data_IF_302583878754
#
_entry.id   IF_302583878754
#
_cell.length_a   1.000
_cell.length_b   1.000
_cell.length_c   1.000
_cell.angle_alpha   90.00
_cell.angle_beta   90.00
_cell.angle_gamma   90.00
#
_symmetry.space_group_name_H-M   'P 1'
#
loop_
_entity.id
_entity.type
_entity.pdbx_description
1 polymer ?
#
# COMPACT_ATOMS: atom_id res chain seq x y z
N UNK A 1 48.99 57.40 -25.76
CA UNK A 1 47.38 58.11 -25.11
C UNK A 1 45.99 56.86 -25.14
N UNK A 2 45.64 56.84 -24.17
CA UNK A 2 44.50 55.27 -24.68
C UNK A 2 43.04 55.77 -25.28
N UNK A 3 42.94 54.40 -25.39
CA UNK A 3 41.23 54.30 -25.71
C UNK A 3 40.91 52.99 -24.82
N UNK A 4 40.53 53.03 -23.93
CA UNK A 4 39.54 51.81 -23.35
C UNK A 4 38.05 52.05 -23.63
N UNK A 5 37.17 51.50 -24.62
CA UNK A 5 35.69 50.86 -24.37
C UNK A 5 35.72 49.73 -24.58
N UNK A 6 34.23 48.99 -23.93
CA UNK A 6 34.39 47.54 -23.90
C UNK A 6 33.76 47.29 -22.67
N UNK A 7 32.78 47.76 -22.24
CA UNK A 7 31.75 47.38 -20.77
C UNK A 7 31.35 45.91 -21.87
N UNK A 8 31.43 44.44 -21.81
CA UNK A 8 29.94 44.12 -21.59
C UNK A 8 29.47 43.27 -20.35
N UNK A 9 28.18 43.87 -19.75
CA UNK A 9 27.07 43.55 -18.70
C UNK A 9 26.30 42.51 -18.84
N UNK A 10 25.94 41.94 -20.04
CA UNK A 10 24.81 41.13 -20.06
C UNK A 10 24.76 39.83 -20.50
N UNK A 11 25.86 39.25 -20.22
CA UNK A 11 26.34 37.86 -20.01
C UNK A 11 26.54 37.16 -19.32
N UNK A 12 25.71 37.28 -17.81
CA UNK A 12 26.09 36.89 -17.02
C UNK A 12 24.50 36.90 -15.90
N UNK A 13 23.50 37.41 -16.42
CA UNK A 13 22.49 37.64 -15.83
C UNK A 13 21.39 36.32 -16.29
N UNK A 14 21.37 35.42 -17.42
CA UNK A 14 20.84 34.43 -17.89
C UNK A 14 21.05 33.11 -17.25
N UNK A 15 22.37 32.92 -17.02
CA UNK A 15 23.41 31.65 -16.76
C UNK A 15 22.38 31.84 -14.71
N UNK A 16 22.66 32.90 -14.45
CA UNK A 16 22.47 33.25 -13.18
C UNK A 16 20.69 32.65 -12.58
N UNK A 17 19.66 33.30 -13.44
CA UNK A 17 18.53 32.93 -13.11
C UNK A 17 17.85 31.94 -13.40
N UNK A 18 18.29 31.00 -14.77
CA UNK A 18 18.15 29.57 -15.07
C UNK A 18 18.86 28.15 -13.99
N UNK A 19 19.94 28.40 -13.64
CA UNK A 19 20.55 27.82 -12.18
C UNK A 19 19.99 28.03 -11.11
N UNK A 20 19.11 29.39 -10.91
CA UNK A 20 18.30 29.28 -9.45
C UNK A 20 17.14 28.81 -9.47
N UNK A 21 16.22 28.73 -10.74
CA UNK A 21 14.86 27.78 -11.35
C UNK A 21 15.08 26.57 -11.21
N UNK A 22 16.53 26.21 -11.44
CA UNK A 22 16.62 24.46 -11.76
C UNK A 22 16.72 23.94 -10.39
N UNK A 23 17.43 24.89 -9.04
CA UNK A 23 18.27 24.48 -7.58
C UNK A 23 16.41 24.47 -6.96
N UNK A 24 15.91 25.36 -7.74
CA UNK A 24 14.21 25.39 -6.46
C UNK A 24 13.78 23.52 -7.00
N UNK A 25 13.36 23.65 -8.21
CA UNK A 25 13.08 22.80 -8.69
C UNK A 25 13.28 21.27 -8.42
N UNK A 26 14.48 21.34 -8.29
CA UNK A 26 15.63 20.24 -7.41
C UNK A 26 15.29 19.66 -6.21
N UNK A 27 15.21 20.60 -5.37
CA UNK A 27 15.01 21.15 -3.72
C UNK A 27 13.35 20.72 -3.54
N UNK A 28 12.52 20.93 -4.65
CA UNK A 28 10.97 21.14 -4.47
C UNK A 28 10.41 19.29 -4.74
N UNK A 29 11.57 18.48 -6.02
CA UNK A 29 11.47 17.18 -6.56
C UNK A 29 12.01 16.30 -5.03
N UNK A 30 12.83 16.90 -4.54
CA UNK A 30 13.85 16.47 -3.09
C UNK A 30 13.21 15.92 -2.03
N UNK A 31 12.30 17.67 -1.81
CA UNK A 31 11.26 17.09 -0.87
C UNK A 31 9.99 15.89 -0.98
N UNK A 32 9.41 15.64 -2.22
CA UNK A 32 8.63 15.49 -3.18
C UNK A 32 8.83 13.66 -2.78
N UNK A 33 10.27 13.02 -3.26
CA UNK A 33 10.78 12.24 -3.01
C UNK A 33 11.33 11.89 -1.43
N UNK A 34 11.46 12.79 -0.82
CA UNK A 34 11.50 12.07 0.65
C UNK A 34 10.34 11.80 1.40
N UNK A 35 8.66 12.62 1.11
CA UNK A 35 7.52 12.79 1.48
C UNK A 35 6.98 11.38 1.07
N UNK A 36 7.62 10.45 -0.02
CA UNK A 36 7.16 9.49 -0.94
C UNK A 36 7.44 8.41 0.11
N UNK A 37 8.86 8.30 0.23
CA UNK A 37 9.57 7.33 0.70
C UNK A 37 9.05 7.16 2.05
N UNK A 38 8.66 8.71 2.92
CA UNK A 38 8.03 7.92 4.18
C UNK A 38 6.83 7.23 4.33
N UNK A 39 6.27 7.89 3.21
CA UNK A 39 4.36 6.91 2.54
C UNK A 39 4.84 5.79 2.51
N UNK A 40 5.47 5.72 1.53
CA UNK A 40 5.86 4.07 1.67
C UNK A 40 6.09 3.10 2.83
N UNK A 41 7.26 3.92 3.66
CA UNK A 41 7.68 2.92 4.65
C UNK A 41 5.94 2.72 5.64
N UNK A 42 5.06 3.80 5.66
CA UNK A 42 4.55 3.57 6.71
C UNK A 42 3.55 2.61 6.06
N UNK A 43 2.76 2.48 4.69
CA UNK A 43 2.50 1.81 3.98
C UNK A 43 3.26 0.21 4.52
N UNK A 44 4.23 0.55 4.47
CA UNK A 44 4.62 -1.06 3.97
C UNK A 44 4.71 -1.99 5.62
N UNK A 45 5.14 -0.99 6.79
CA UNK A 45 4.07 -1.48 8.15
C UNK A 45 2.96 -1.90 8.35
N UNK A 46 1.93 -0.79 7.14
CA UNK A 46 0.70 -1.12 7.65
C UNK A 46 0.17 -2.17 7.33
N UNK A 47 0.84 -2.56 6.24
CA UNK A 47 0.77 -4.22 5.09
C UNK A 47 1.38 -5.16 5.69
N UNK A 48 2.59 -5.31 6.66
CA UNK A 48 3.22 -6.36 7.07
C UNK A 48 2.40 -6.54 8.91
N UNK A 49 1.49 -5.43 9.07
CA UNK A 49 0.48 -5.81 10.56
C UNK A 49 -0.80 -6.23 10.24
N UNK A 50 -1.26 -5.92 9.09
CA UNK A 50 -2.49 -6.63 8.78
C UNK A 50 -2.19 -8.14 8.24
N UNK A 51 -1.34 -8.28 6.87
CA UNK A 51 -0.86 -9.74 6.44
C UNK A 51 -0.12 -10.49 7.98
N UNK A 52 0.56 -10.00 9.04
CA UNK A 52 1.00 -11.05 10.48
C UNK A 52 -0.89 -11.29 11.07
N UNK A 53 -1.05 -10.38 11.07
CA UNK A 53 -2.68 -10.83 11.77
C UNK A 53 -3.33 -12.00 11.24
N UNK A 54 -3.48 -11.44 9.74
CA UNK A 54 -4.39 -13.27 8.48
C UNK A 54 -3.42 -13.90 8.83
N UNK A 55 -1.89 -13.81 8.89
CA UNK A 55 -1.55 -15.12 9.00
C UNK A 55 -1.28 -15.88 10.01
N UNK A 56 -1.59 -15.08 11.29
CA UNK A 56 -1.96 -15.92 12.75
C UNK A 56 -3.79 -16.47 12.49
N UNK A 57 -4.19 -16.01 12.29
CA UNK A 57 -5.92 -16.42 12.05
C UNK A 57 -5.76 -17.39 11.61
N UNK A 58 -4.83 -17.47 10.20
CA UNK A 58 -4.74 -18.31 9.60
C UNK A 58 -4.09 -19.86 10.08
N UNK A 59 -3.32 -19.41 10.30
CA UNK A 59 -2.46 -20.75 11.46
C UNK A 59 -3.62 -21.59 12.44
N UNK A 60 -4.45 -20.60 13.34
CA UNK A 60 -5.43 -20.88 13.67
C UNK A 60 -6.32 -21.90 13.28
N UNK A 61 -6.88 -21.25 11.81
CA UNK A 61 -7.72 -22.65 11.49
C UNK A 61 -7.29 -23.89 10.89
N UNK A 62 -5.72 -23.60 10.65
CA UNK A 62 -5.18 -25.33 10.65
C UNK A 62 -4.71 -25.98 11.56
N UNK A 63 -5.51 -25.60 12.81
CA UNK A 63 -5.29 -26.55 13.68
C UNK A 63 -6.30 -27.70 13.51
N UNK A 64 -5.47 -28.97 13.43
CA UNK A 64 -6.64 -30.23 12.68
C UNK A 64 -7.91 -30.35 13.55
N UNK A 65 -8.24 -30.11 14.82
CA UNK A 65 -9.53 -29.59 15.37
C UNK A 65 -10.60 -28.86 15.13
N UNK A 66 -9.86 -27.72 14.40
CA UNK A 66 -10.39 -26.67 13.72
C UNK A 66 -10.80 -26.81 12.71
N UNK A 67 -9.65 -27.26 12.05
CA UNK A 67 -9.71 -26.94 10.39
C UNK A 67 -11.09 -27.49 9.73
N UNK A 68 -11.77 -28.24 10.00
CA UNK A 68 -12.95 -28.85 9.51
C UNK A 68 -14.43 -28.16 10.05
N UNK A 69 -13.95 -26.67 10.97
CA UNK A 69 -15.20 -26.70 11.66
C UNK A 69 -16.07 -24.87 10.36
N UNK A 70 -17.16 -25.37 10.18
CA UNK A 70 -17.44 -24.50 9.48
C UNK A 70 -16.86 -23.26 9.44
N UNK A 71 -16.91 -22.40 10.97
CA UNK A 71 -16.58 -20.86 10.64
C UNK A 71 -15.03 -21.02 10.55
N UNK A 72 -14.10 -22.07 10.68
CA UNK A 72 -12.52 -21.87 10.03
C UNK A 72 -12.36 -22.33 8.52
N UNK A 73 -13.71 -23.21 7.96
CA UNK A 73 -13.66 -22.68 6.10
C UNK A 73 -14.22 -22.00 5.76
N UNK A 74 -15.50 -20.85 6.63
CA UNK A 74 -15.74 -19.59 5.89
C UNK A 74 -14.33 -18.66 6.01
N UNK A 75 -13.83 -18.69 7.22
CA UNK A 75 -12.53 -17.69 7.49
C UNK A 75 -11.81 -18.12 6.22
N UNK A 76 -10.93 -19.19 5.83
CA UNK A 76 -10.21 -19.73 4.99
C UNK A 76 -10.37 -19.38 3.32
N UNK A 77 -12.11 -19.21 3.16
CA UNK A 77 -12.54 -18.52 2.00
C UNK A 77 -12.19 -17.22 2.01
N UNK A 78 -12.51 -16.38 3.05
CA UNK A 78 -11.87 -15.20 3.02
C UNK A 78 -10.42 -14.58 2.47
N UNK A 79 -9.31 -15.58 3.69
CA UNK A 79 -8.20 -15.67 3.57
C UNK A 79 -7.72 -16.30 2.01
N UNK A 80 -8.30 -16.94 1.55
CA UNK A 80 -8.05 -17.40 0.11
C UNK A 80 -8.37 -17.20 -1.07
N UNK A 81 -9.45 -15.87 -0.81
CA UNK A 81 -9.91 -15.02 -1.87
C UNK A 81 -9.11 -14.53 -2.90
N UNK A 82 -8.79 -14.70 -4.01
CA UNK A 82 -8.48 -14.50 -5.60
C UNK A 82 -8.55 -13.42 -6.02
N UNK A 83 -9.45 -12.36 -5.75
CA UNK A 83 -10.67 -11.55 -7.02
C UNK A 83 -10.65 -10.33 -5.45
N UNK A 84 -9.70 -9.47 -5.14
CA UNK A 84 -9.93 -8.53 -4.37
C UNK A 84 -10.58 -7.28 -4.30
N UNK A 85 -11.76 -7.41 -6.13
CA UNK A 85 -12.69 -6.70 -6.13
C UNK A 85 -14.27 -7.42 -5.88
N UNK A 86 -14.00 -8.67 -5.55
CA UNK A 86 -15.58 -8.91 -4.71
C UNK A 86 -15.57 -9.26 -3.52
N UNK A 87 -15.79 -8.80 -2.69
CA UNK A 87 -16.19 -9.22 -1.35
C UNK A 87 -16.26 -10.67 -0.78
N UNK A 88 -15.42 -11.42 -0.63
CA UNK A 88 -14.60 -12.67 -0.55
C UNK A 88 -16.21 -12.98 0.82
N UNK A 89 -16.51 -11.82 1.64
CA UNK A 89 -17.22 -12.39 3.07
C UNK A 89 -18.76 -13.12 2.96
N UNK A 90 -19.36 -12.13 1.22
CA UNK A 90 -20.96 -12.88 1.39
C UNK A 90 -20.85 -13.98 0.94
N UNK A 91 -19.79 -14.87 0.23
CA UNK A 91 -19.80 -16.32 -0.30
C UNK A 91 -19.24 -16.76 1.15
N UNK A 92 -18.36 -15.89 2.26
CA UNK A 92 -18.22 -17.08 3.53
C UNK A 92 -19.57 -17.11 4.68
N UNK A 93 -20.39 -16.08 4.33
CA UNK A 93 -21.34 -15.87 5.09
C UNK A 93 -22.18 -16.88 4.36
N UNK A 94 -22.54 -16.80 3.45
CA UNK A 94 -23.75 -17.70 2.18
C UNK A 94 -23.23 -19.67 2.93
N UNK A 95 -22.32 -19.84 3.28
CA UNK A 95 -21.03 -20.93 3.37
C UNK A 95 -21.61 -21.22 4.78
N UNK A 96 -21.42 -20.18 5.77
CA UNK A 96 -21.79 -20.21 7.09
C UNK A 96 -23.34 -20.67 7.51
N UNK A 97 -24.32 -19.49 6.74
CA UNK A 97 -25.78 -19.99 6.74
C UNK A 97 -25.94 -20.93 6.14
N UNK A 98 -25.73 -21.80 5.17
CA UNK A 98 -25.76 -22.99 4.60
C UNK A 98 -25.36 -24.38 5.77
N UNK A 99 -24.76 -24.11 6.22
CA UNK A 99 -23.77 -25.24 7.33
C UNK A 99 -24.27 -24.87 8.87
N UNK A 100 -25.21 -24.31 9.08
CA UNK A 100 -26.12 -23.83 10.40
C UNK A 100 -27.33 -24.73 9.70
N UNK A 101 -27.66 -24.07 8.40
CA UNK A 101 -29.25 -24.95 8.46
C UNK A 101 -29.26 -26.22 8.11
N UNK A 102 -28.30 -26.92 7.61
CA UNK A 102 -27.72 -28.69 7.96
C UNK A 102 -27.89 -28.98 9.21
N UNK A 103 -27.35 -28.28 10.11
CA UNK A 103 -28.05 -29.02 11.97
C UNK A 103 -29.30 -28.93 11.83
N UNK A 104 -29.98 -28.70 11.61
CA UNK A 104 -31.25 -28.58 11.94
C UNK A 104 -32.48 -29.84 11.19
N UNK A 105 -31.79 -30.51 10.46
CA UNK A 105 -32.09 -31.70 9.75
C UNK A 105 -32.22 -33.00 10.12
N UNK A 106 -31.13 -32.98 11.02
CA UNK A 106 -30.48 -34.13 11.63
C UNK A 106 -30.99 -34.56 13.16
N UNK A 107 -32.32 -33.83 13.66
CA UNK A 107 -32.63 -34.01 15.04
C UNK A 107 -33.91 -34.43 15.19
#
# INVERSE_FOLDING_TARGET
MNKASGTNKQAKAEETVVAHDSSGQIQALSKEVTDLKHSVNILEKERDFYFGKLRDVEILCQIPQLEGLPMAVAIKKILYAANANQSPLDEAQLYMQQSLNLGEDEA
#
